data_IF_065151854140
#
_entry.id   IF_065151854140
#
_cell.length_a   1.000
_cell.length_b   1.000
_cell.length_c   1.000
_cell.angle_alpha   90.00
_cell.angle_beta   90.00
_cell.angle_gamma   90.00
#
_symmetry.space_group_name_H-M   'P 1'
#
loop_
_entity.id
_entity.type
_entity.pdbx_description
1 polymer ?
#
# COMPACT_ATOMS: atom_id res chain seq x y z
N UNK A 1 0.57 10.20 22.36
CA UNK A 1 -0.03 10.23 21.25
C UNK A 1 0.72 10.83 20.26
N UNK A 2 1.84 10.03 19.52
CA UNK A 2 2.72 10.55 18.17
C UNK A 2 2.16 10.23 16.69
N UNK A 3 1.14 9.67 16.67
CA UNK A 3 0.39 9.47 15.70
C UNK A 3 -0.93 10.22 15.25
N UNK A 4 -1.29 10.14 13.97
CA UNK A 4 -2.39 10.96 13.63
C UNK A 4 -2.79 10.12 12.75
N UNK A 5 -4.55 9.92 12.86
CA UNK A 5 -5.38 9.11 11.63
C UNK A 5 -5.71 10.38 10.65
N UNK A 6 -5.13 10.06 9.45
CA UNK A 6 -5.35 10.56 7.81
C UNK A 6 -7.20 10.03 7.50
N UNK A 7 -8.04 10.64 7.12
CA UNK A 7 -9.17 10.06 6.34
C UNK A 7 -9.31 11.44 5.14
N UNK A 8 -9.22 10.71 3.89
CA UNK A 8 -9.73 11.52 2.68
C UNK A 8 -10.39 10.81 1.90
N UNK A 9 -11.20 11.63 0.91
CA UNK A 9 -11.73 11.21 -0.42
C UNK A 9 -10.51 10.75 -1.71
N UNK A 10 -10.80 9.40 -2.23
CA UNK A 10 -9.94 9.46 -3.84
C UNK A 10 -10.98 9.73 -4.61
N UNK A 11 -10.06 11.27 -5.11
CA UNK A 11 -11.11 11.72 -6.25
C UNK A 11 -10.43 10.94 -7.26
N UNK A 12 -9.02 10.96 -7.75
CA UNK A 12 -8.73 9.99 -8.89
C UNK A 12 -7.40 9.18 -8.80
N UNK A 13 -7.24 8.21 -9.72
CA UNK A 13 -6.37 6.92 -9.68
C UNK A 13 -6.38 6.07 -10.61
N UNK A 14 -5.18 5.28 -10.87
CA UNK A 14 -4.69 4.17 -11.89
C UNK A 14 -4.49 3.08 -10.86
N UNK A 15 -5.66 1.97 -10.70
CA UNK A 15 -5.29 0.94 -9.94
C UNK A 15 -4.48 -0.03 -10.68
N UNK A 16 -4.75 -0.04 -12.18
CA UNK A 16 -4.41 -0.87 -12.90
C UNK A 16 -2.79 -1.17 -13.35
N UNK A 17 -1.91 -0.27 -12.78
CA UNK A 17 -0.61 -0.05 -13.26
C UNK A 17 -0.13 -1.58 -12.88
N UNK A 18 1.30 -1.35 -13.85
CA UNK A 18 2.30 -2.66 -14.14
C UNK A 18 2.59 -3.06 -12.90
N UNK A 19 2.66 -4.21 -12.50
CA UNK A 19 3.65 -4.48 -11.18
C UNK A 19 2.23 -5.88 -10.36
N UNK A 20 3.42 -6.37 -9.36
CA UNK A 20 2.54 -7.28 -8.40
C UNK A 20 2.57 -6.31 -6.79
N UNK A 21 1.63 -6.20 -5.96
CA UNK A 21 1.61 -5.84 -4.71
C UNK A 21 2.95 -5.93 -3.74
N UNK A 22 3.82 -5.15 -2.94
CA UNK A 22 4.67 -5.35 -2.60
C UNK A 22 3.81 -5.31 -1.26
N UNK A 23 4.59 -6.03 -0.66
CA UNK A 23 4.31 -6.51 0.80
C UNK A 23 6.01 -6.49 1.82
N UNK A 24 5.25 -5.12 2.77
CA UNK A 24 6.13 -5.31 3.90
C UNK A 24 5.41 -5.68 5.15
N UNK A 25 6.66 -6.76 5.63
CA UNK A 25 5.88 -7.98 6.44
C UNK A 25 7.67 -8.05 7.25
N UNK A 26 7.55 -8.09 8.96
CA UNK A 26 8.54 -8.67 9.34
C UNK A 26 9.67 -7.50 9.31
N UNK A 27 9.82 -6.69 8.82
CA UNK A 27 11.18 -5.46 8.89
C UNK A 27 11.65 -5.69 7.33
N UNK A 28 10.73 -6.41 6.43
CA UNK A 28 11.49 -6.74 4.90
C UNK A 28 9.97 -6.90 4.05
N UNK A 29 10.61 -6.22 2.83
CA UNK A 29 9.96 -6.15 1.45
C UNK A 29 9.85 -7.13 0.79
N UNK A 30 8.60 -8.19 0.46
CA UNK A 30 8.82 -8.82 -0.60
C UNK A 30 7.28 -9.01 -1.55
N UNK A 31 6.97 -10.28 -2.18
CA UNK A 31 5.90 -10.33 -3.33
C UNK A 31 5.08 -10.93 -2.65
N UNK A 32 3.53 -10.77 -2.78
CA UNK A 32 2.64 -12.10 -2.57
C UNK A 32 2.94 -13.50 -3.35
N UNK A 33 2.45 -14.20 -2.90
CA UNK A 33 2.42 -15.93 -3.78
C UNK A 33 1.25 -15.68 -4.50
N UNK A 34 1.05 -16.23 -5.53
CA UNK A 34 0.15 -17.10 -6.12
C UNK A 34 -1.11 -18.23 -5.52
#
# INVERSE_FOLDING_TARGET
GDHRIVLAEVLLGDPTGTGRPLLYHQGRFSGLRD
#
